data_IF_609080470296
#
_entry.id   IF_609080470296
#
_cell.length_a   1.000
_cell.length_b   1.000
_cell.length_c   1.000
_cell.angle_alpha   90.00
_cell.angle_beta   90.00
_cell.angle_gamma   90.00
#
_symmetry.space_group_name_H-M   'P 1'
#
loop_
_entity.id
_entity.type
_entity.pdbx_description
1 polymer ?
#
# COMPACT_ATOMS: atom_id res chain seq x y z
N UNK A 1 -8.66 8.04 -95.07
CA UNK A 1 -7.44 8.28 -94.32
C UNK A 1 -7.40 8.20 -92.29
N UNK A 2 -7.10 7.33 -92.30
CA UNK A 2 -7.26 7.39 -90.84
C UNK A 2 -6.38 7.84 -89.63
N UNK A 3 -7.04 8.19 -88.41
CA UNK A 3 -5.70 8.59 -87.66
C UNK A 3 -6.30 8.20 -86.23
N UNK A 4 -6.24 7.27 -85.38
CA UNK A 4 -6.54 6.73 -83.91
C UNK A 4 -5.53 7.79 -83.20
N UNK A 5 -6.12 8.11 -82.24
CA UNK A 5 -5.88 8.37 -80.79
C UNK A 5 -5.65 7.39 -79.54
N UNK A 6 -5.19 6.94 -79.74
CA UNK A 6 -5.03 5.83 -77.96
C UNK A 6 -5.13 6.99 -76.67
N UNK A 7 -5.95 6.39 -76.42
CA UNK A 7 -6.29 7.17 -74.60
C UNK A 7 -5.31 6.42 -73.78
N UNK A 8 -4.04 6.69 -73.01
CA UNK A 8 -3.57 6.34 -72.14
C UNK A 8 -5.01 6.27 -70.90
N UNK A 9 -5.09 5.33 -70.01
CA UNK A 9 -5.43 5.63 -69.05
C UNK A 9 -4.55 4.98 -67.89
N UNK A 10 -4.35 6.44 -67.06
CA UNK A 10 -3.69 5.70 -65.58
C UNK A 10 -4.65 5.41 -64.64
N UNK A 11 -4.37 4.50 -64.35
CA UNK A 11 -4.97 3.73 -63.00
C UNK A 11 -3.88 4.38 -61.70
N UNK A 12 -4.70 5.12 -61.14
CA UNK A 12 -3.60 5.62 -59.53
C UNK A 12 -4.33 4.30 -58.71
N UNK A 13 -3.21 4.12 -58.62
CA UNK A 13 -3.51 3.20 -57.23
C UNK A 13 -3.08 3.78 -55.79
N UNK A 14 -4.48 4.04 -55.24
CA UNK A 14 -4.53 4.28 -53.79
C UNK A 14 -3.62 3.66 -52.76
N UNK A 15 -2.93 3.59 -52.31
CA UNK A 15 -2.06 2.98 -51.25
C UNK A 15 -2.78 3.65 -50.22
N UNK A 16 -3.86 3.35 -49.33
CA UNK A 16 -4.56 3.12 -48.50
C UNK A 16 -3.48 2.55 -46.65
N UNK A 17 -2.51 3.36 -46.65
CA UNK A 17 -1.90 3.35 -45.32
C UNK A 17 -2.58 2.94 -43.67
N UNK A 18 -2.23 1.81 -44.11
CA UNK A 18 -3.15 0.97 -42.83
C UNK A 18 -2.38 1.35 -41.70
N UNK A 19 -2.24 2.39 -40.61
CA UNK A 19 -1.71 2.55 -39.64
C UNK A 19 -2.55 1.84 -38.30
N UNK A 20 -1.75 0.89 -38.08
CA UNK A 20 -1.52 -0.67 -37.07
C UNK A 20 -1.24 0.60 -35.69
N UNK A 21 -2.78 0.80 -35.12
CA UNK A 21 -2.25 0.77 -33.84
C UNK A 21 -2.65 -0.16 -33.01
N UNK A 22 -1.11 -0.44 -32.43
CA UNK A 22 -0.74 -1.41 -31.89
C UNK A 22 -1.35 -1.24 -30.44
N UNK A 23 -2.40 -1.52 -30.03
CA UNK A 23 -2.18 -1.58 -28.61
C UNK A 23 -1.28 -2.10 -27.51
N UNK A 24 -0.41 -1.04 -27.31
CA UNK A 24 0.59 -1.08 -26.63
C UNK A 24 0.86 -1.52 -25.04
N UNK A 25 1.19 -2.89 -24.91
CA UNK A 25 0.82 -3.96 -23.53
C UNK A 25 1.40 -2.60 -22.57
N UNK A 26 0.93 -2.15 -21.88
CA UNK A 26 1.02 -1.30 -20.48
C UNK A 26 1.70 -2.69 -19.95
N UNK A 27 3.06 -2.23 -19.16
CA UNK A 27 3.33 -3.09 -18.52
C UNK A 27 3.05 -3.06 -16.86
N UNK A 28 2.12 -3.99 -16.70
CA UNK A 28 1.45 -4.09 -15.61
C UNK A 28 2.61 -3.82 -14.45
N UNK A 29 3.66 -4.31 -14.67
CA UNK A 29 4.85 -4.01 -13.37
C UNK A 29 4.83 -2.73 -13.45
N UNK A 30 4.98 -2.05 -14.11
CA UNK A 30 5.12 -0.29 -13.79
C UNK A 30 4.41 0.73 -13.44
N UNK A 31 2.87 -0.45 -14.25
CA UNK A 31 1.91 0.38 -13.19
C UNK A 31 1.58 0.66 -11.53
N UNK A 32 2.01 -0.95 -11.49
CA UNK A 32 1.85 -1.52 -9.82
C UNK A 32 3.50 -1.02 -9.46
N UNK A 33 4.45 -0.43 -10.00
CA UNK A 33 5.43 0.18 -9.28
C UNK A 33 4.99 1.71 -9.05
N UNK A 34 4.47 2.43 -10.08
CA UNK A 34 3.93 3.51 -9.61
C UNK A 34 3.04 3.91 -8.81
N UNK A 35 2.04 3.18 -8.78
CA UNK A 35 1.23 2.98 -7.54
C UNK A 35 1.92 2.99 -6.20
N UNK A 36 2.47 1.58 -5.74
CA UNK A 36 3.60 1.46 -4.73
C UNK A 36 3.96 2.67 -4.23
N UNK A 37 5.05 3.67 -5.37
CA UNK A 37 5.71 4.95 -5.28
C UNK A 37 4.62 5.95 -4.58
N UNK A 38 3.54 5.79 -5.16
CA UNK A 38 2.47 6.89 -4.33
C UNK A 38 2.16 6.48 -2.90
N UNK A 39 1.34 5.09 -2.85
CA UNK A 39 1.19 4.69 -1.64
C UNK A 39 2.39 4.67 -0.87
N UNK A 40 3.11 4.80 -1.01
CA UNK A 40 4.61 4.88 0.02
C UNK A 40 5.00 6.68 0.33
N UNK A 41 4.88 7.30 -0.45
CA UNK A 41 4.73 9.12 -0.54
C UNK A 41 3.94 9.73 0.79
N UNK A 42 2.86 8.72 0.54
CA UNK A 42 1.38 9.04 1.87
C UNK A 42 1.26 8.36 2.75
N UNK A 43 1.92 7.23 2.79
CA UNK A 43 1.37 6.04 4.02
C UNK A 43 2.41 6.79 5.17
N UNK A 44 3.95 6.81 5.70
CA UNK A 44 4.65 7.31 6.63
C UNK A 44 4.21 8.77 7.25
N UNK A 45 3.90 8.34 8.42
CA UNK A 45 3.85 9.83 8.90
C UNK A 45 3.92 9.85 10.28
N UNK A 46 3.07 10.49 11.13
CA UNK A 46 2.73 10.54 13.03
C UNK A 46 0.93 10.72 12.61
N UNK A 47 0.54 10.13 13.05
CA UNK A 47 -1.43 10.39 13.18
C UNK A 47 -1.72 9.58 14.90
N UNK A 48 -3.03 10.26 14.62
CA UNK A 48 -3.62 9.87 16.20
C UNK A 48 -5.19 9.46 15.72
N UNK A 49 -5.99 8.78 16.43
CA UNK A 49 -7.97 8.59 16.39
C UNK A 49 -7.96 9.71 17.20
N UNK A 50 -7.69 10.71 17.26
CA UNK A 50 -8.37 11.43 18.32
C UNK A 50 -9.65 11.97 18.00
N UNK A 51 -9.73 12.38 16.87
CA UNK A 51 -11.31 12.75 16.15
C UNK A 51 -11.85 11.65 16.17
N UNK A 52 -11.42 10.37 16.28
CA UNK A 52 -12.26 9.31 16.80
C UNK A 52 -12.94 9.25 17.76
N UNK A 53 -11.90 9.14 18.94
CA UNK A 53 -12.39 9.29 20.10
C UNK A 53 -13.36 10.13 21.10
N UNK A 54 -12.96 11.58 20.58
CA UNK A 54 -14.07 12.61 20.13
C UNK A 54 -15.97 12.28 19.64
N UNK A 55 -16.00 11.83 19.18
CA UNK A 55 -16.93 11.22 18.21
C UNK A 55 -17.39 10.60 19.02
N UNK A 56 -17.05 9.37 19.53
CA UNK A 56 -17.58 8.11 20.09
C UNK A 56 -18.26 9.11 21.51
N UNK A 57 -17.60 9.84 22.23
CA UNK A 57 -17.49 10.36 23.30
C UNK A 57 -19.07 11.45 23.25
N UNK A 58 -19.34 11.61 22.14
CA UNK A 58 -19.84 12.56 21.68
C UNK A 58 -21.53 12.22 21.55
N UNK A 59 -21.15 11.04 20.90
CA UNK A 59 -22.14 9.62 20.45
C UNK A 59 -22.43 8.83 21.92
N UNK A 60 -22.15 9.10 22.83
CA UNK A 60 -21.74 7.68 23.65
C UNK A 60 -21.81 6.57 23.41
N UNK A 61 -20.96 6.13 22.55
CA UNK A 61 -20.77 4.90 21.98
C UNK A 61 -20.13 3.89 23.33
N UNK A 62 -21.03 2.47 23.49
CA UNK A 62 -20.72 2.03 24.32
C UNK A 62 -19.29 0.62 23.56
N UNK A 63 -18.72 1.34 24.66
CA UNK A 63 -17.36 0.68 24.39
C UNK A 63 -16.31 1.60 23.24
N UNK A 64 -15.87 2.74 23.60
CA UNK A 64 -15.18 3.76 22.81
C UNK A 64 -13.48 2.92 22.42
N UNK A 65 -13.37 4.00 21.54
CA UNK A 65 -11.77 3.43 21.03
C UNK A 65 -10.84 4.27 22.25
N UNK A 66 -9.74 3.16 22.42
CA UNK A 66 -8.78 3.60 22.84
C UNK A 66 -7.77 5.38 22.73
N UNK A 67 -7.46 6.32 23.22
CA UNK A 67 -6.71 7.09 22.40
C UNK A 67 -5.46 6.46 21.74
N UNK A 68 -5.05 6.20 20.74
CA UNK A 68 -4.02 5.60 20.02
C UNK A 68 -3.00 7.01 19.11
N UNK A 69 -1.44 6.67 19.56
CA UNK A 69 -0.88 7.54 18.58
C UNK A 69 -0.13 5.84 17.77
N UNK A 70 -0.37 6.69 16.67
CA UNK A 70 0.44 5.31 15.34
C UNK A 70 1.85 6.31 14.50
N UNK A 71 2.93 5.66 14.68
CA UNK A 71 3.77 6.42 13.68
C UNK A 71 4.40 5.23 12.62
N UNK A 72 4.16 5.67 11.24
CA UNK A 72 4.85 5.17 10.51
C UNK A 72 6.25 5.45 10.34
N UNK A 73 7.66 4.36 9.64
CA UNK A 73 8.63 5.70 9.52
C UNK A 73 9.62 4.43 8.60
N UNK A 74 10.01 5.29 7.11
CA UNK A 74 10.97 4.37 6.53
C UNK A 74 11.73 3.77 7.21
N UNK A 75 12.35 2.87 7.48
CA UNK A 75 13.78 2.05 8.10
C UNK A 75 14.38 1.34 7.06
N UNK A 76 15.93 1.42 6.79
CA UNK A 76 16.65 0.58 6.36
C UNK A 76 16.80 -0.89 6.71
N UNK A 77 16.40 -1.84 6.16
CA UNK A 77 16.53 -3.21 6.04
C UNK A 77 16.83 -3.93 4.95
N UNK A 78 18.31 -4.08 4.51
CA UNK A 78 18.53 -4.77 3.32
C UNK A 78 18.08 -6.41 3.73
N UNK A 79 17.86 -6.74 4.55
CA UNK A 79 17.69 -8.00 4.67
C UNK A 79 16.31 -8.54 4.94
N UNK A 80 15.44 -7.58 4.47
CA UNK A 80 13.58 -7.55 5.31
C UNK A 80 13.10 -6.92 3.11
N UNK A 81 13.87 -6.67 3.03
CA UNK A 81 13.11 -5.81 1.56
C UNK A 81 13.95 -4.37 1.35
N UNK A 82 13.66 -3.59 -0.01
CA UNK A 82 13.64 -2.46 0.19
C UNK A 82 12.81 -1.51 0.12
N UNK A 83 11.49 -1.75 0.52
CA UNK A 83 10.24 -0.40 1.11
C UNK A 83 10.21 -1.32 2.25
N UNK A 84 10.24 -1.22 3.37
CA UNK A 84 10.25 -1.19 4.60
C UNK A 84 10.01 -0.22 5.80
N UNK A 85 9.09 -0.20 6.63
CA UNK A 85 9.07 1.04 7.72
C UNK A 85 8.68 -0.21 9.00
N UNK A 86 8.75 1.05 9.91
CA UNK A 86 8.61 0.48 10.96
C UNK A 86 7.70 1.40 11.71
N UNK A 87 6.39 0.42 12.39
CA UNK A 87 5.03 1.14 12.30
C UNK A 87 5.23 0.84 14.55
N UNK A 88 4.73 2.23 15.12
CA UNK A 88 4.41 1.62 16.11
C UNK A 88 3.24 2.18 16.89
N UNK A 89 2.47 1.65 17.71
CA UNK A 89 1.16 2.48 17.91
C UNK A 89 1.57 2.20 19.43
N UNK A 90 1.09 3.35 20.26
CA UNK A 90 1.25 3.74 22.04
C UNK A 90 0.01 4.53 22.24
N UNK A 91 -0.22 4.23 23.23
CA UNK A 91 -0.86 5.79 24.26
C UNK A 91 -1.14 7.02 23.58
N UNK A 92 -2.06 7.53 23.25
CA UNK A 92 -2.12 8.73 22.47
C UNK A 92 -1.31 9.97 23.63
N UNK A 93 -1.50 9.81 25.20
CA UNK A 93 -1.48 10.67 26.25
C UNK A 93 0.17 10.24 27.03
N UNK A 94 0.66 9.00 26.82
CA UNK A 94 1.72 8.78 27.02
C UNK A 94 2.66 7.81 26.08
N UNK A 95 3.34 7.96 25.51
CA UNK A 95 4.05 7.35 24.51
C UNK A 95 5.23 6.48 24.73
N UNK A 96 5.57 6.02 25.71
CA UNK A 96 6.04 4.83 27.07
C UNK A 96 5.11 4.18 26.43
N UNK A 97 3.51 4.10 26.66
CA UNK A 97 2.93 2.92 26.94
C UNK A 97 2.54 2.41 25.36
N UNK A 98 3.26 1.50 25.09
CA UNK A 98 3.54 0.66 23.69
C UNK A 98 2.41 -0.12 23.10
N UNK A 99 1.55 -0.39 22.89
CA UNK A 99 0.51 -1.13 22.02
C UNK A 99 1.28 -2.33 21.20
N UNK A 100 1.95 -1.80 19.93
CA UNK A 100 1.98 -2.51 19.08
C UNK A 100 3.20 -1.93 18.41
N UNK A 101 3.82 -3.19 17.78
CA UNK A 101 5.30 -2.96 16.92
C UNK A 101 5.17 -3.69 16.03
N UNK A 102 5.77 -3.01 14.81
CA UNK A 102 5.46 -4.68 13.22
C UNK A 102 6.47 -3.30 12.63
N UNK A 103 6.71 -4.48 11.62
CA UNK A 103 7.56 -3.97 10.75
C UNK A 103 6.75 -4.10 8.99
N UNK A 104 6.38 -3.16 8.10
CA UNK A 104 5.59 -3.28 6.80
C UNK A 104 6.37 -3.31 5.96
N UNK A 105 6.27 -4.80 5.03
CA UNK A 105 7.23 -4.91 3.49
C UNK A 105 6.41 -4.64 2.48
N UNK A 106 7.31 -3.88 1.33
CA UNK A 106 6.14 -3.81 0.40
C UNK A 106 6.84 -4.27 -0.95
N UNK A 107 6.35 -5.10 -1.81
CA UNK A 107 6.85 -5.39 -3.04
C UNK A 107 5.86 -5.13 -3.97
N UNK A 108 6.21 -5.01 -5.55
CA UNK A 108 5.27 -5.29 -6.13
C UNK A 108 5.85 -6.92 -6.84
N UNK A 109 4.75 -6.96 -6.84
CA UNK A 109 4.19 -8.45 -7.20
C UNK A 109 3.63 -9.12 -8.86
N UNK A 110 4.29 -9.54 -9.80
CA UNK A 110 4.06 -9.01 -11.25
C UNK A 110 2.52 -9.20 -11.48
N UNK A 111 1.94 -10.61 -10.93
CA UNK A 111 0.40 -11.07 -10.97
C UNK A 111 -0.27 -10.60 -9.93
N UNK A 112 0.10 -10.38 -8.47
CA UNK A 112 -1.13 -9.97 -7.23
C UNK A 112 -1.07 -8.08 -7.29
N UNK A 113 0.19 -7.69 -8.06
CA UNK A 113 0.15 -5.91 -7.60
C UNK A 113 1.11 -5.90 -6.84
N UNK A 114 0.68 -4.44 -5.38
CA UNK A 114 1.30 -4.39 -4.34
C UNK A 114 1.15 -5.46 -3.18
N UNK A 115 1.93 -6.16 -2.80
CA UNK A 115 2.15 -6.76 -1.81
C UNK A 115 2.72 -6.39 -0.33
N UNK A 116 2.05 -6.42 0.89
CA UNK A 116 2.45 -6.03 1.97
C UNK A 116 2.53 -7.26 2.94
N UNK A 117 3.96 -7.87 3.54
CA UNK A 117 4.24 -8.55 4.58
C UNK A 117 4.30 -8.14 5.26
N UNK A 118 3.43 -8.22 6.62
CA UNK A 118 3.79 -7.64 8.00
C UNK A 118 4.41 -8.75 8.92
N UNK A 119 5.62 -8.09 9.96
CA UNK A 119 6.19 -8.65 10.84
C UNK A 119 5.67 -8.36 12.16
N UNK A 120 5.86 -9.17 12.78
CA UNK A 120 5.99 -9.16 14.38
C UNK A 120 7.81 -8.89 14.91
N UNK A 121 8.10 -8.40 15.91
CA UNK A 121 9.14 -8.58 16.72
C UNK A 121 9.35 -10.37 17.86
N UNK A 122 10.38 -10.61 17.30
CA UNK A 122 10.92 -11.43 17.91
C UNK A 122 10.76 -10.78 19.71
N UNK A 123 11.96 -10.00 19.76
CA UNK A 123 12.26 -9.37 20.89
C UNK A 123 11.44 -7.95 20.94
N UNK A 124 10.57 -7.54 20.95
CA UNK A 124 9.89 -6.14 20.71
C UNK A 124 10.61 -5.24 21.60
N UNK A 125 11.10 -5.70 23.10
CA UNK A 125 11.45 -4.21 23.70
C UNK A 125 12.74 -3.59 23.01
N UNK A 126 13.50 -4.84 22.24
CA UNK A 126 14.86 -4.27 21.70
C UNK A 126 14.47 -3.46 20.40
N UNK A 127 13.54 -3.28 19.59
CA UNK A 127 13.18 -2.39 19.00
C UNK A 127 12.03 -1.30 19.09
N UNK A 128 12.20 -1.08 20.13
CA UNK A 128 11.53 -0.01 20.99
C UNK A 128 11.81 1.41 20.77
N UNK A 129 10.74 2.21 20.35
CA UNK A 129 10.79 3.86 19.57
C UNK A 129 11.92 3.61 18.55
N UNK A 130 12.16 2.50 17.52
CA UNK A 130 13.26 2.58 16.76
C UNK A 130 12.74 3.67 16.16
N UNK A 131 11.57 4.87 15.52
CA UNK A 131 11.70 5.66 14.93
C UNK A 131 12.36 7.01 15.09
N UNK A 132 12.94 6.90 16.45
CA UNK A 132 14.06 8.03 17.39
C UNK A 132 15.21 7.27 16.86
N UNK A 133 15.62 6.29 16.72
CA UNK A 133 17.04 5.37 16.09
C UNK A 133 16.62 4.67 15.08
N UNK A 134 16.53 5.01 13.88
CA UNK A 134 16.31 4.17 12.56
C UNK A 134 17.21 3.67 12.27
N UNK A 135 18.59 3.91 12.50
CA UNK A 135 19.97 2.94 12.04
C UNK A 135 19.90 1.68 12.89
N UNK A 136 19.60 1.68 13.63
CA UNK A 136 18.78 0.35 14.59
C UNK A 136 18.11 -0.64 14.27
N UNK A 137 17.72 -0.47 12.64
CA UNK A 137 17.52 -1.26 11.79
C UNK A 137 18.54 -1.69 10.25
N UNK A 138 19.31 -1.54 10.30
CA UNK A 138 20.60 -1.75 9.60
C UNK A 138 21.00 -3.36 10.43
N UNK A 139 20.88 -3.80 11.18
CA UNK A 139 21.32 -5.09 12.21
C UNK A 139 20.22 -6.13 11.95
N UNK A 140 19.13 -5.88 11.92
CA UNK A 140 18.18 -6.55 11.96
C UNK A 140 18.15 -7.80 10.87
N UNK A 141 18.07 -9.04 11.48
CA UNK A 141 17.92 -10.04 11.00
C UNK A 141 16.63 -10.41 10.76
N UNK A 142 16.46 -11.88 9.52
CA UNK A 142 15.20 -12.32 9.70
C UNK A 142 14.73 -13.44 10.47
N UNK A 143 15.87 -13.63 11.83
CA UNK A 143 15.42 -14.50 13.07
C UNK A 143 14.61 -13.10 14.03
N UNK A 144 15.06 -11.82 13.66
CA UNK A 144 14.56 -11.17 14.88
C UNK A 144 12.95 -10.87 14.81
N UNK A 145 12.79 -11.17 13.51
CA UNK A 145 10.82 -11.00 13.47
C UNK A 145 10.05 -11.87 12.68
N UNK A 146 8.90 -12.45 12.71
CA UNK A 146 8.01 -13.41 12.30
C UNK A 146 7.11 -12.37 11.58
N UNK A 147 6.84 -13.31 9.94
CA UNK A 147 5.57 -13.09 8.91
C UNK A 147 4.65 -13.15 9.68
N UNK A 148 3.37 -12.44 9.86
CA UNK A 148 2.22 -12.51 9.88
C UNK A 148 1.82 -13.97 8.92
N UNK A 149 1.00 -14.51 9.13
CA UNK A 149 0.29 -15.59 8.16
C UNK A 149 -0.21 -14.86 7.22
N UNK A 150 -0.94 -13.64 6.99
CA UNK A 150 -1.75 -13.43 6.21
C UNK A 150 -1.25 -11.94 5.32
N UNK A 151 -0.66 -12.10 4.07
CA UNK A 151 -0.05 -10.93 3.24
C UNK A 151 -1.54 -10.20 3.19
N UNK A 152 -1.22 -8.46 3.05
CA UNK A 152 -2.44 -8.04 2.19
C UNK A 152 -1.69 -7.25 0.96
N UNK A 153 -2.80 -7.22 -0.05
CA UNK A 153 -2.67 -6.69 -1.30
C UNK A 153 -3.36 -5.50 -1.48
N UNK A 154 -2.77 -4.50 -1.69
CA UNK A 154 -3.10 -3.18 -1.78
C UNK A 154 -3.29 -2.83 -3.31
N UNK A 155 -4.53 -2.14 -3.62
CA UNK A 155 -5.08 -1.68 -4.62
C UNK A 155 -5.53 -0.31 -4.84
N UNK A 156 -4.61 0.37 -6.00
CA UNK A 156 -5.73 2.24 -5.74
C UNK A 156 -7.26 1.88 -6.03
N UNK A 157 -7.95 2.91 -5.00
CA UNK A 157 -9.15 3.09 -5.29
C UNK A 157 -9.87 4.33 -4.83
N UNK A 158 -10.31 4.89 -5.93
CA UNK A 158 -10.57 6.30 -6.26
C UNK A 158 -9.37 7.13 -6.25
N UNK A 159 -9.06 8.10 -5.16
CA UNK A 159 -8.53 8.78 -5.15
C UNK A 159 -6.92 8.47 -3.37
N UNK A 160 -7.21 7.15 -3.09
CA UNK A 160 -6.76 6.38 -1.85
C UNK A 160 -6.40 4.71 -2.71
N UNK A 161 -5.95 4.41 -1.33
CA UNK A 161 -5.35 2.90 -1.24
C UNK A 161 -6.69 2.00 -0.50
N UNK A 162 -6.54 0.83 -0.65
CA UNK A 162 -7.48 -0.35 -0.11
C UNK A 162 -6.61 -1.34 0.13
N UNK A 163 -6.21 -2.22 1.31
CA UNK A 163 -5.27 -3.26 1.20
C UNK A 163 -6.62 -4.63 2.01
N UNK A 164 -6.84 -5.68 1.76
CA UNK A 164 -7.04 -6.48 1.59
C UNK A 164 -6.18 -7.85 1.73
N UNK A 165 -6.75 -9.16 2.86
CA UNK A 165 -5.87 -10.19 2.82
C UNK A 165 -5.74 -10.85 1.69
N UNK A 166 -4.93 -11.01 1.05
CA UNK A 166 -5.09 -12.34 0.15
C UNK A 166 -5.26 -13.38 0.05
N UNK A 167 -6.76 -13.46 -0.85
CA UNK A 167 -7.21 -14.61 -0.59
C UNK A 167 -6.86 -16.02 -0.43
N UNK A 168 -5.88 -15.89 -1.54
CA UNK A 168 -5.18 -17.20 -1.64
C UNK A 168 -4.00 -17.94 -0.62
N UNK A 169 -3.58 -16.96 0.14
CA UNK A 169 -2.76 -17.10 1.11
C UNK A 169 -3.44 -17.07 2.47
N UNK A 170 -4.41 -16.67 3.10
CA UNK A 170 -5.81 -16.61 3.96
C UNK A 170 -7.08 -17.00 3.67
N UNK A 171 -6.97 -18.10 3.22
CA UNK A 171 -8.62 -18.65 2.76
C UNK A 171 -9.79 -19.21 3.66
N UNK A 172 -9.00 -18.41 4.84
CA UNK A 172 -9.95 -18.75 6.31
C UNK A 172 -10.17 -17.03 7.21
N UNK A 173 -9.59 -16.42 6.00
CA UNK A 173 -9.81 -15.27 6.78
C UNK A 173 -11.08 -14.05 6.55
N UNK A 174 -12.07 -14.84 5.62
CA UNK A 174 -12.82 -14.13 5.01
C UNK A 174 -14.45 -15.26 4.66
N UNK A 175 -14.50 -16.04 5.05
CA UNK A 175 -15.65 -17.27 4.95
C UNK A 175 -16.43 -16.66 3.73
N UNK A 176 -15.53 -16.40 2.82
CA UNK A 176 -15.81 -15.66 1.33
C UNK A 176 -16.35 -14.13 1.29
N UNK A 177 -15.98 -13.31 2.36
CA UNK A 177 -16.31 -11.86 2.16
C UNK A 177 -14.97 -11.31 2.05
N UNK A 178 -14.75 -10.10 1.24
CA UNK A 178 -13.37 -9.54 1.30
C UNK A 178 -13.27 -8.23 2.15
N UNK A 179 -13.11 -8.08 3.27
CA UNK A 179 -13.41 -7.28 4.26
C UNK A 179 -12.04 -6.50 3.94
N UNK A 180 -11.63 -5.20 4.00
CA UNK A 180 -11.06 -4.09 3.74
C UNK A 180 -10.26 -3.80 5.27
N UNK A 181 -9.02 -4.54 5.14
CA UNK A 181 -7.89 -4.39 6.61
C UNK A 181 -7.23 -2.83 6.82
N UNK A 182 -6.82 -2.78 5.53
CA UNK A 182 -6.33 -0.91 5.87
C UNK A 182 -7.01 -0.14 4.49
N UNK A 183 -7.19 1.04 4.83
CA UNK A 183 -7.63 1.91 3.68
C UNK A 183 -7.01 3.71 3.87
N UNK A 184 -6.83 3.68 2.73
CA UNK A 184 -5.67 5.52 2.99
C UNK A 184 -7.02 5.92 2.06
N UNK A 185 -7.25 7.54 2.90
CA UNK A 185 -7.94 8.07 1.82
C UNK A 185 -8.58 9.45 2.20
N UNK A 186 -8.34 10.62 1.87
CA UNK A 186 -8.43 11.91 1.99
C UNK A 186 -7.62 12.14 3.27
N UNK A 187 -6.46 12.00 3.46
CA UNK A 187 -5.58 11.88 4.54
C UNK A 187 -6.02 11.10 5.89
N UNK A 188 -6.48 10.35 5.51
CA UNK A 188 -7.62 9.16 6.87
C UNK A 188 -6.58 8.12 6.15
N UNK A 189 -6.21 7.38 7.72
CA UNK A 189 -5.75 5.77 7.70
C UNK A 189 -6.41 5.05 8.21
N UNK A 190 -7.22 4.25 7.92
CA UNK A 190 -8.10 3.63 8.61
C UNK A 190 -7.06 2.26 8.68
N UNK A 191 -7.56 1.44 10.08
CA UNK A 191 -6.33 -0.30 10.16
C UNK A 191 -7.60 -1.07 10.92
N UNK A 192 -8.15 -2.06 10.58
CA UNK A 192 -9.37 -2.67 11.25
C UNK A 192 -10.92 -1.16 11.82
N UNK A 193 -11.12 -1.46 12.40
CA UNK A 193 -12.00 -0.17 12.92
C UNK A 193 -11.59 1.17 13.45
N UNK A 194 -10.14 1.30 13.67
CA UNK A 194 -9.95 2.57 14.25
C UNK A 194 -9.38 3.47 12.95
N UNK A 195 -9.58 5.07 13.08
CA UNK A 195 -9.05 5.90 11.91
C UNK A 195 -8.28 6.90 12.54
N UNK A 196 -7.19 6.82 11.58
CA UNK A 196 -5.42 7.63 12.28
C UNK A 196 -5.89 8.91 11.55
N UNK A 197 -6.03 9.91 11.53
CA UNK A 197 -5.13 11.36 11.24
C UNK A 197 -3.99 11.78 11.26
N UNK A 198 -3.81 12.71 9.79
CA UNK A 198 -1.97 12.56 10.14
C UNK A 198 -2.10 13.97 11.23
N UNK A 199 -0.75 13.79 12.01
CA UNK A 199 -0.81 14.91 12.94
C UNK A 199 0.80 16.14 12.28
N UNK A 200 0.46 17.43 12.26
CA UNK A 200 1.56 17.90 11.77
C UNK A 200 2.27 18.49 12.97
#
# INVERSE_FOLDING_TARGET
MADGARGIAVRGAALALAMLLLPGCTDQTKVHEAELSELLAVLPGHYDNTAQVEADTRNHVNGPHDAVALTITHVFTPRLGHHVYYAQESAADDPRRVFSQKMYSFAVDEKRGIVETLYEFVEPLRWRDGQQNKDMFTSLVIDDVQPEACQLLWKKKDAGFVATHDPKACPDAAGGVVVPQAEFSGGVLTISDYKFRRVH
#
